data_IF_261703780231
#
_entry.id   IF_261703780231
#
_cell.length_a   1.000
_cell.length_b   1.000
_cell.length_c   1.000
_cell.angle_alpha   90.00
_cell.angle_beta   90.00
_cell.angle_gamma   90.00
#
_symmetry.space_group_name_H-M   'P 1'
#
loop_
_entity.id
_entity.type
_entity.pdbx_description
1 polymer ?
#
# COMPACT_ATOMS: atom_id res chain seq x y z
N UNK A 1 48.44 21.85 -25.28
CA UNK A 1 46.77 21.25 -24.55
C UNK A 1 46.47 20.30 -24.91
N UNK A 2 46.03 19.44 -23.39
CA UNK A 2 46.32 18.20 -23.64
C UNK A 2 44.77 17.88 -23.24
N UNK A 3 44.43 16.47 -24.20
CA UNK A 3 43.32 15.98 -24.38
C UNK A 3 42.30 16.18 -22.87
N UNK A 4 40.75 16.20 -22.83
CA UNK A 4 39.73 15.50 -21.54
C UNK A 4 38.97 14.32 -22.38
N UNK A 5 40.28 13.16 -22.33
CA UNK A 5 39.32 12.30 -22.47
C UNK A 5 38.69 11.74 -21.53
N UNK A 6 37.40 11.99 -21.82
CA UNK A 6 36.05 11.84 -21.19
C UNK A 6 35.88 10.09 -21.95
N UNK A 7 36.34 9.10 -21.10
CA UNK A 7 35.55 8.13 -21.31
C UNK A 7 34.70 7.66 -20.33
N UNK A 8 33.58 8.03 -21.10
CA UNK A 8 32.24 7.36 -20.68
C UNK A 8 32.42 6.02 -19.76
N UNK A 9 32.99 5.72 -18.78
CA UNK A 9 33.03 4.29 -17.91
C UNK A 9 31.53 3.89 -18.27
N UNK A 10 31.84 2.51 -19.67
CA UNK A 10 31.15 1.55 -20.04
C UNK A 10 30.07 1.18 -18.38
N UNK A 11 29.34 0.98 -18.39
CA UNK A 11 28.56 0.85 -17.26
C UNK A 11 28.57 -0.53 -17.21
N UNK A 12 29.77 -1.04 -16.70
CA UNK A 12 30.11 -2.60 -16.56
C UNK A 12 28.55 -3.53 -16.02
N UNK A 13 28.50 -4.36 -17.04
CA UNK A 13 27.12 -5.18 -16.84
C UNK A 13 27.47 -5.95 -14.81
N UNK A 14 26.01 -5.54 -14.15
CA UNK A 14 26.19 -6.15 -13.02
C UNK A 14 26.46 -7.72 -13.30
N UNK A 15 26.80 -8.50 -11.86
CA UNK A 15 26.85 -9.87 -11.60
C UNK A 15 25.52 -10.36 -11.37
N UNK A 16 25.02 -11.85 -11.98
CA UNK A 16 23.94 -12.16 -11.85
C UNK A 16 23.33 -12.19 -10.26
N UNK A 17 24.73 -12.90 -9.81
CA UNK A 17 23.85 -12.61 -8.17
C UNK A 17 23.36 -10.91 -7.69
N UNK A 18 24.07 -10.15 -7.76
CA UNK A 18 24.03 -9.16 -8.17
C UNK A 18 22.34 -8.13 -8.20
N UNK A 19 22.48 -8.85 -9.28
CA UNK A 19 21.11 -8.29 -9.87
C UNK A 19 20.14 -8.73 -9.73
N UNK A 20 20.01 -10.12 -9.32
CA UNK A 20 19.27 -11.03 -8.66
C UNK A 20 18.38 -10.53 -7.29
N UNK A 21 19.26 -10.03 -6.54
CA UNK A 21 19.68 -9.52 -5.12
C UNK A 21 19.44 -8.33 -4.73
N UNK A 22 19.11 -7.43 -5.99
CA UNK A 22 18.67 -5.97 -6.12
C UNK A 22 16.82 -6.10 -6.50
N UNK A 23 16.68 -6.83 -7.36
CA UNK A 23 15.22 -6.94 -8.26
C UNK A 23 14.26 -7.92 -7.07
N UNK A 24 15.04 -8.62 -6.65
CA UNK A 24 14.30 -9.29 -5.11
C UNK A 24 14.03 -8.33 -4.44
N UNK A 25 14.77 -7.57 -3.66
CA UNK A 25 14.41 -6.79 -2.86
C UNK A 25 13.77 -5.56 -3.18
N UNK A 26 14.24 -5.25 -4.72
CA UNK A 26 12.99 -4.42 -5.47
C UNK A 26 11.38 -4.64 -5.54
N UNK A 27 11.35 -5.17 -6.17
CA UNK A 27 10.39 -5.90 -6.43
C UNK A 27 9.10 -6.54 -5.15
N UNK A 28 10.07 -6.99 -3.87
CA UNK A 28 9.55 -7.09 -2.27
C UNK A 28 8.96 -5.92 -2.10
N UNK A 29 9.79 -4.94 -1.90
CA UNK A 29 9.51 -3.14 -1.77
C UNK A 29 8.14 -2.96 -2.69
N UNK A 30 7.92 -2.77 -3.97
CA UNK A 30 6.99 -2.45 -4.66
C UNK A 30 5.82 -3.26 -3.99
N UNK A 31 5.77 -4.52 -3.89
CA UNK A 31 4.38 -5.11 -3.26
C UNK A 31 4.21 -5.13 -1.75
N UNK A 32 5.60 -4.64 -0.96
CA UNK A 32 4.90 -4.60 0.32
C UNK A 32 4.56 -2.78 0.62
N UNK A 33 4.58 -2.32 -0.74
CA UNK A 33 3.98 -0.87 -0.26
C UNK A 33 2.64 -0.51 -1.11
N UNK A 34 2.01 -1.82 -1.33
CA UNK A 34 0.91 -1.93 -2.30
C UNK A 34 0.75 -1.68 -3.46
N UNK A 35 1.59 -2.06 -4.61
CA UNK A 35 1.66 -2.20 -5.70
C UNK A 35 0.48 -3.34 -6.40
N UNK A 36 0.52 -3.38 -7.26
CA UNK A 36 0.06 -4.51 -8.22
C UNK A 36 0.56 -5.19 -8.76
N UNK A 37 0.57 -6.68 -9.25
CA UNK A 37 1.26 -7.41 -9.84
C UNK A 37 1.99 -7.33 -11.22
N UNK A 38 1.20 -6.89 -11.72
CA UNK A 38 1.54 -5.98 -13.28
C UNK A 38 2.57 -5.09 -13.28
N UNK A 39 2.32 -4.54 -12.01
CA UNK A 39 3.51 -3.44 -12.30
C UNK A 39 4.11 -3.52 -12.06
N UNK A 40 4.64 -4.37 -10.90
CA UNK A 40 6.02 -4.92 -9.99
C UNK A 40 6.37 -5.87 -11.54
N UNK A 41 5.92 -6.53 -11.82
CA UNK A 41 6.79 -7.49 -13.09
C UNK A 41 7.26 -6.54 -14.29
N UNK A 42 6.47 -5.26 -14.60
CA UNK A 42 7.06 -4.60 -15.89
C UNK A 42 8.08 -3.67 -15.26
N UNK A 43 7.97 -3.45 -13.93
CA UNK A 43 8.93 -2.77 -13.43
C UNK A 43 10.27 -3.87 -13.31
N UNK A 44 10.12 -5.03 -13.16
CA UNK A 44 11.52 -5.57 -12.68
C UNK A 44 12.28 -6.06 -13.92
N UNK A 45 10.99 -6.23 -15.14
CA UNK A 45 11.54 -6.75 -16.13
C UNK A 45 12.08 -5.18 -16.98
N UNK A 46 12.15 -3.93 -17.12
CA UNK A 46 12.59 -3.03 -17.48
C UNK A 46 13.88 -2.79 -16.90
N UNK A 47 14.61 -3.21 -15.73
CA UNK A 47 15.59 -2.88 -15.17
C UNK A 47 16.42 -3.93 -15.15
N UNK A 48 15.66 -5.21 -15.31
CA UNK A 48 16.71 -6.32 -15.55
C UNK A 48 17.08 -6.35 -17.27
N UNK A 49 16.42 -5.84 -18.69
CA UNK A 49 15.84 -5.58 -19.46
C UNK A 49 17.73 -4.22 -19.78
N UNK A 50 17.24 -3.76 -18.93
CA UNK A 50 18.25 -2.29 -19.05
C UNK A 50 19.79 -3.14 -18.62
N UNK A 51 19.80 -3.92 -18.05
CA UNK A 51 21.36 -4.96 -17.90
C UNK A 51 21.44 -6.05 -18.18
N UNK A 52 20.97 -6.17 -19.54
CA UNK A 52 21.32 -7.40 -20.33
C UNK A 52 20.54 -8.74 -20.24
N UNK A 53 19.56 -8.12 -18.60
CA UNK A 53 19.41 -9.54 -18.45
C UNK A 53 17.44 -9.98 -18.54
N UNK A 54 17.23 -11.34 -18.87
CA UNK A 54 16.09 -11.48 -18.68
C UNK A 54 15.36 -12.42 -17.09
N UNK A 55 13.90 -11.45 -17.61
CA UNK A 55 13.56 -12.17 -15.51
C UNK A 55 12.01 -13.12 -15.61
N UNK A 56 11.92 -13.72 -15.12
CA UNK A 56 10.11 -13.95 -14.88
C UNK A 56 10.10 -14.21 -12.90
N UNK A 57 8.83 -13.56 -13.37
CA UNK A 57 8.26 -13.55 -11.49
C UNK A 57 7.33 -14.29 -10.93
N UNK A 58 7.47 -15.32 -10.15
CA UNK A 58 5.76 -15.55 -9.37
C UNK A 58 5.30 -14.52 -8.14
N UNK A 59 4.66 -13.76 -8.23
CA UNK A 59 4.38 -13.21 -7.10
C UNK A 59 3.22 -13.44 -5.78
N UNK A 60 3.79 -13.81 -4.76
CA UNK A 60 2.30 -14.34 -3.96
C UNK A 60 2.51 -12.98 -2.85
N UNK A 61 1.22 -13.08 -1.68
CA UNK A 61 1.57 -12.26 -0.48
C UNK A 61 2.67 -12.38 0.21
N UNK A 62 3.21 -13.71 0.46
CA UNK A 62 4.02 -14.17 1.27
C UNK A 62 5.44 -13.79 0.77
N UNK A 63 5.43 -14.29 -0.33
CA UNK A 63 7.08 -15.03 -1.31
C UNK A 63 6.61 -14.17 -2.80
N UNK A 64 8.16 -14.28 -2.74
CA UNK A 64 7.96 -13.69 -4.48
C UNK A 64 9.39 -14.32 -5.42
N UNK A 65 9.14 -15.11 -6.30
CA UNK A 65 10.42 -16.18 -6.98
C UNK A 65 10.98 -15.42 -7.65
N UNK A 66 11.72 -15.12 -8.28
CA UNK A 66 12.48 -14.92 -9.29
C UNK A 66 13.73 -15.32 -10.04
N UNK A 67 13.48 -15.42 -11.09
CA UNK A 67 13.87 -16.14 -12.39
C UNK A 67 14.70 -15.20 -13.35
N UNK A 68 16.05 -15.31 -13.15
CA UNK A 68 16.80 -14.52 -13.72
C UNK A 68 17.81 -15.37 -14.88
N UNK A 69 17.62 -14.74 -16.41
CA UNK A 69 18.69 -15.53 -17.30
C UNK A 69 19.62 -14.12 -18.06
N UNK A 70 20.76 -14.76 -18.26
CA UNK A 70 21.53 -13.82 -18.79
C UNK A 70 21.31 -14.21 -20.56
N UNK A 71 20.42 -13.05 -20.86
CA UNK A 71 20.26 -12.70 -22.77
C UNK A 71 21.49 -13.56 -23.56
N UNK A 72 22.77 -13.10 -22.99
CA UNK A 72 24.18 -13.79 -24.07
C UNK A 72 24.27 -15.04 -23.40
N UNK A 73 24.00 -16.13 -22.33
CA UNK A 73 24.01 -17.03 -21.84
C UNK A 73 23.47 -18.11 -21.30
N UNK A 74 22.68 -18.46 -21.58
CA UNK A 74 21.08 -19.39 -20.83
C UNK A 74 21.94 -20.33 -19.88
N UNK A 75 23.00 -21.15 -19.87
CA UNK A 75 23.57 -21.01 -18.97
C UNK A 75 23.99 -20.53 -17.38
N UNK A 76 23.92 -18.80 -17.57
CA UNK A 76 23.66 -18.37 -16.51
C UNK A 76 22.22 -18.14 -16.34
N UNK A 77 21.48 -18.56 -15.00
CA UNK A 77 20.83 -18.89 -14.90
C UNK A 77 20.56 -18.87 -13.08
N UNK A 78 19.45 -17.83 -12.60
CA UNK A 78 19.69 -18.42 -10.95
C UNK A 78 17.74 -17.73 -10.78
N UNK A 79 17.77 -18.66 -9.35
CA UNK A 79 16.30 -18.51 -9.17
C UNK A 79 16.65 -18.01 -7.19
N UNK A 80 15.93 -16.81 -7.22
CA UNK A 80 15.71 -16.53 -5.78
C UNK A 80 14.24 -16.36 -5.76
N UNK A 81 14.24 -16.86 -4.24
CA UNK A 81 13.28 -16.66 -3.60
C UNK A 81 13.15 -15.55 -2.24
N UNK A 82 12.42 -14.30 -1.92
CA UNK A 82 12.33 -13.59 -1.16
C UNK A 82 11.06 -13.73 -0.02
N UNK A 83 11.34 -13.32 0.76
CA UNK A 83 9.48 -13.25 1.54
C UNK A 83 9.95 -11.93 1.08
N UNK A 84 7.88 -11.49 1.96
CA UNK A 84 7.98 -10.41 1.62
C UNK A 84 7.65 -9.97 3.32
N UNK A 85 7.54 -8.55 3.37
CA UNK A 85 7.35 -7.93 4.43
C UNK A 85 5.56 -7.64 4.49
N UNK A 86 4.97 -7.18 5.74
CA UNK A 86 3.92 -6.87 5.25
C UNK A 86 2.94 -5.76 4.82
N UNK A 87 2.04 -5.52 4.11
CA UNK A 87 1.84 -4.81 3.51
C UNK A 87 1.42 -3.89 3.86
N UNK A 88 2.08 -2.88 3.63
CA UNK A 88 1.34 -0.97 3.59
C UNK A 88 1.23 -0.51 2.09
N UNK A 89 0.66 0.65 2.77
CA UNK A 89 -0.25 1.59 1.45
C UNK A 89 0.78 2.83 1.44
N UNK A 90 1.81 3.01 0.40
CA UNK A 90 2.44 3.89 0.08
C UNK A 90 3.10 4.84 -1.60
N UNK A 91 1.72 4.62 -1.79
CA UNK A 91 1.49 5.46 -3.33
C UNK A 91 2.96 6.45 -3.82
N UNK A 92 3.26 7.48 -3.02
CA UNK A 92 4.18 8.51 -3.75
C UNK A 92 6.04 7.14 -3.54
N UNK A 93 6.34 6.40 -2.38
CA UNK A 93 7.23 5.16 -2.81
C UNK A 93 7.02 4.05 -4.42
N UNK A 94 5.33 3.92 -4.22
CA UNK A 94 5.45 3.21 -5.45
C UNK A 94 5.43 3.95 -6.90
N UNK A 95 5.74 5.04 -6.69
CA UNK A 95 5.57 6.38 -7.82
C UNK A 95 7.16 6.45 -8.09
N UNK A 96 8.18 6.61 -7.15
CA UNK A 96 9.39 6.99 -7.43
C UNK A 96 9.79 6.03 -7.40
N UNK A 97 9.65 4.50 -7.50
CA UNK A 97 10.44 3.30 -7.45
C UNK A 97 9.74 2.73 -9.06
N UNK A 98 8.85 3.54 -9.50
CA UNK A 98 8.56 2.87 -10.63
C UNK A 98 9.45 4.11 -11.58
N UNK A 99 9.45 5.46 -11.46
CA UNK A 99 10.15 6.21 -11.88
C UNK A 99 11.83 6.01 -12.10
N UNK A 100 12.00 5.12 -10.60
CA UNK A 100 13.86 4.71 -10.52
C UNK A 100 13.90 3.68 -11.83
N UNK A 101 13.18 2.91 -12.29
CA UNK A 101 12.61 1.82 -13.15
C UNK A 101 12.95 2.46 -14.59
N UNK A 102 12.71 3.54 -14.35
CA UNK A 102 13.12 4.47 -16.17
C UNK A 102 14.22 5.09 -15.74
N UNK A 103 14.35 5.59 -15.08
CA UNK A 103 15.60 6.04 -15.17
C UNK A 103 16.88 4.84 -15.36
N UNK A 104 16.64 4.27 -14.65
CA UNK A 104 18.22 3.16 -14.72
C UNK A 104 17.86 2.59 -15.98
N UNK A 105 16.78 2.35 -17.09
CA UNK A 105 16.51 2.12 -18.38
C UNK A 105 17.08 3.02 -19.58
N UNK A 106 16.68 4.35 -19.17
CA UNK A 106 16.90 5.62 -19.88
C UNK A 106 18.38 6.58 -20.19
N UNK A 107 18.72 6.16 -18.56
CA UNK A 107 20.34 6.80 -18.35
C UNK A 107 21.29 5.73 -17.80
N UNK A 108 20.95 4.45 -18.58
CA UNK A 108 21.96 3.32 -17.68
C UNK A 108 22.49 3.34 -17.09
N UNK A 109 22.03 3.36 -15.97
CA UNK A 109 22.50 3.24 -14.43
C UNK A 109 23.10 2.29 -13.88
N UNK A 110 24.50 2.28 -13.10
CA UNK A 110 24.95 0.92 -13.25
C UNK A 110 24.18 0.36 -11.82
N UNK A 111 24.58 -0.83 -11.27
CA UNK A 111 24.44 -0.93 -10.43
C UNK A 111 24.05 -0.69 -8.97
N UNK A 112 25.64 0.13 -8.39
CA UNK A 112 25.83 0.93 -7.63
C UNK A 112 24.42 2.43 -7.28
N UNK A 113 24.33 2.83 -8.30
CA UNK A 113 23.92 3.99 -9.05
C UNK A 113 22.51 3.67 -8.45
N UNK A 114 21.85 2.42 -8.85
CA UNK A 114 20.55 1.94 -8.61
C UNK A 114 20.21 1.56 -7.10
N UNK A 115 21.21 1.23 -6.52
CA UNK A 115 21.19 0.78 -5.02
C UNK A 115 20.96 2.42 -4.17
N UNK A 116 21.99 2.93 -4.65
CA UNK A 116 22.53 4.55 -3.91
C UNK A 116 20.79 5.17 -3.87
N UNK A 117 19.91 4.99 -5.33
CA UNK A 117 18.52 6.30 -5.66
C UNK A 117 17.56 4.79 -4.93
N UNK A 118 17.89 3.88 -4.85
CA UNK A 118 16.55 3.01 -4.11
C UNK A 118 16.74 3.41 -3.02
N UNK A 119 17.95 3.34 -1.80
CA UNK A 119 17.96 3.59 -0.53
C UNK A 119 17.61 4.85 -0.35
N UNK A 120 18.15 5.95 -1.35
CA UNK A 120 17.84 6.97 -1.35
C UNK A 120 15.94 6.99 -1.10
N UNK A 121 15.18 6.35 -1.97
CA UNK A 121 13.60 6.40 -1.79
C UNK A 121 12.96 5.84 -0.19
N UNK A 122 13.60 4.61 -0.15
CA UNK A 122 13.43 3.89 1.07
C UNK A 122 13.32 4.46 2.21
N UNK A 123 14.25 5.90 2.40
CA UNK A 123 15.08 6.64 3.55
C UNK A 123 14.06 7.23 3.74
N UNK A 124 12.92 7.95 2.51
CA UNK A 124 12.36 9.17 2.75
C UNK A 124 11.30 9.37 3.99
N UNK A 125 11.28 10.19 4.95
CA UNK A 125 10.27 10.15 5.99
C UNK A 125 8.98 10.60 5.69
N UNK A 126 8.38 9.52 6.26
CA UNK A 126 6.75 10.11 6.32
C UNK A 126 6.33 11.61 6.64
N UNK A 127 4.90 11.93 5.86
CA UNK A 127 4.34 13.00 6.75
C UNK A 127 4.46 12.85 8.07
N UNK A 128 4.53 14.29 8.75
CA UNK A 128 4.32 13.94 10.24
C UNK A 128 3.27 13.63 10.86
N UNK A 129 2.99 12.70 11.98
CA UNK A 129 1.91 11.60 12.25
C UNK A 129 1.13 12.82 12.56
N UNK A 130 0.92 14.48 13.34
CA UNK A 130 0.04 14.50 14.05
C UNK A 130 -0.47 15.58 12.96
N UNK A 131 -0.10 16.23 12.02
CA UNK A 131 -0.07 16.59 10.57
C UNK A 131 -1.38 15.48 9.97
N UNK A 132 -0.53 14.33 9.73
CA UNK A 132 -1.50 13.44 8.89
C UNK A 132 -2.75 12.80 9.20
N UNK A 133 -2.67 12.75 10.94
CA UNK A 133 -4.28 12.56 10.99
C UNK A 133 -5.59 14.19 11.38
N UNK A 134 -4.64 14.65 11.35
CA UNK A 134 -5.59 16.17 11.31
C UNK A 134 -6.34 16.58 9.52
N UNK A 135 -5.19 16.06 8.95
CA UNK A 135 -5.85 16.13 7.16
C UNK A 135 -6.41 14.88 6.96
N UNK A 136 -6.23 13.87 7.13
CA UNK A 136 -7.26 12.42 7.17
C UNK A 136 -8.32 12.92 7.69
N UNK A 137 -8.81 13.56 8.93
CA UNK A 137 -9.53 13.27 9.70
C UNK A 137 -10.74 14.16 8.65
N UNK A 138 -9.60 15.37 8.46
CA UNK A 138 -10.71 16.66 7.60
C UNK A 138 -10.90 16.56 6.79
N UNK A 139 -10.45 15.24 5.81
CA UNK A 139 -10.74 14.58 4.33
C UNK A 139 -11.92 13.93 4.41
N UNK A 140 -11.84 12.81 5.65
CA UNK A 140 -13.06 12.08 5.61
C UNK A 140 -14.33 12.93 5.99
N UNK A 141 -14.57 13.92 6.80
CA UNK A 141 -15.20 14.95 7.34
C UNK A 141 -15.84 15.22 6.01
N UNK A 142 -15.00 16.06 4.94
CA UNK A 142 -15.05 16.82 3.64
C UNK A 142 -16.40 15.78 3.11
N UNK A 143 -16.05 14.37 3.47
CA UNK A 143 -17.26 13.59 2.30
C UNK A 143 -18.40 13.46 3.19
N UNK A 144 -18.80 13.60 4.06
CA UNK A 144 -20.15 13.93 4.62
C UNK A 144 -20.67 14.66 4.07
N UNK A 145 -20.34 15.97 3.35
CA UNK A 145 -21.39 16.76 2.28
C UNK A 145 -22.02 15.65 0.56
N UNK A 146 -20.79 15.05 0.44
CA UNK A 146 -20.88 14.41 -1.08
C UNK A 146 -22.01 13.21 -0.61
N UNK A 147 -22.20 12.69 0.45
CA UNK A 147 -23.34 11.64 0.81
C UNK A 147 -24.61 12.47 1.00
N UNK A 148 -24.84 13.83 1.29
CA UNK A 148 -26.05 14.88 1.82
C UNK A 148 -26.12 14.89 3.20
N UNK A 149 -24.95 14.53 4.09
CA UNK A 149 -25.02 14.94 5.50
C UNK A 149 -25.03 16.32 6.55
N UNK A 150 -25.23 16.71 6.81
CA UNK A 150 -25.28 17.61 7.98
C UNK A 150 -24.08 17.95 8.63
N UNK A 151 -23.84 19.37 8.89
CA UNK A 151 -22.88 19.75 9.48
C UNK A 151 -22.60 19.05 11.11
N UNK A 152 -23.50 18.59 11.20
CA UNK A 152 -23.34 17.72 12.97
C UNK A 152 -22.69 16.64 12.56
N UNK A 153 -22.89 16.23 11.32
CA UNK A 153 -22.76 14.58 10.68
C UNK A 153 -21.62 14.80 10.53
N UNK A 154 -20.83 15.80 10.31
CA UNK A 154 -19.26 16.46 9.73
C UNK A 154 -18.37 16.61 11.26
N UNK A 155 -19.48 17.21 11.90
CA UNK A 155 -18.20 16.97 13.40
C UNK A 155 -17.97 15.77 13.60
N UNK A 156 -19.43 15.00 13.63
CA UNK A 156 -19.30 13.37 14.39
C UNK A 156 -18.01 12.50 13.64
N UNK A 157 -17.94 12.72 11.94
CA UNK A 157 -17.01 11.85 11.71
C UNK A 157 -15.85 12.44 11.76
N UNK A 158 -15.61 13.43 11.92
CA UNK A 158 -14.24 14.21 11.96
C UNK A 158 -14.02 14.02 13.45
N UNK A 159 -14.69 14.05 14.74
CA UNK A 159 -14.67 13.35 15.95
C UNK A 159 -14.06 11.46 16.03
N UNK A 160 -14.89 11.41 15.15
CA UNK A 160 -15.11 9.60 15.08
C UNK A 160 -13.68 9.32 13.97
N UNK A 161 -13.18 9.73 13.25
CA UNK A 161 -11.87 9.25 12.50
C UNK A 161 -10.95 9.61 13.36
N UNK A 162 -10.92 11.12 13.82
CA UNK A 162 -9.26 11.26 14.71
C UNK A 162 -9.22 10.82 16.12
N UNK A 163 -9.97 10.36 16.61
CA UNK A 163 -10.07 9.19 17.68
C UNK A 163 -9.62 8.04 17.03
N UNK A 164 -10.62 7.43 15.99
CA UNK A 164 -9.85 6.01 15.50
C UNK A 164 -8.41 5.90 14.84
N UNK A 165 -8.12 7.40 14.39
CA UNK A 165 -6.74 7.14 13.99
C UNK A 165 -5.85 7.02 15.42
N UNK A 166 -5.61 7.40 16.32
CA UNK A 166 -5.40 7.27 17.26
C UNK A 166 -5.17 5.38 17.93
N UNK A 167 -6.55 5.71 18.20
CA UNK A 167 -6.70 3.76 18.45
C UNK A 167 -5.86 2.67 17.39
N UNK A 168 -6.09 3.17 16.16
CA UNK A 168 -4.78 2.30 15.47
C UNK A 168 -3.50 2.76 15.70
N UNK A 169 -2.87 3.76 15.86
CA UNK A 169 -2.15 3.79 16.20
C UNK A 169 -1.53 2.81 17.33
N UNK A 170 -2.36 3.43 18.47
CA UNK A 170 -2.45 2.52 20.19
C UNK A 170 -2.34 1.25 19.60
N UNK A 171 -3.14 0.61 18.88
CA UNK A 171 -3.19 -0.93 18.57
C UNK A 171 -1.76 -1.35 17.97
N UNK A 172 -1.42 -0.65 17.23
CA UNK A 172 -0.27 -1.31 16.56
C UNK A 172 0.72 -1.10 17.19
N UNK A 173 0.84 -0.11 18.43
CA UNK A 173 1.95 -0.04 19.36
C UNK A 173 2.33 -1.42 20.31
N UNK A 174 0.90 -1.96 20.96
CA UNK A 174 0.42 -2.89 21.22
C UNK A 174 0.74 -4.64 20.37
N UNK A 175 1.15 -4.28 19.61
CA UNK A 175 0.98 -5.54 18.52
C UNK A 175 -0.18 -6.41 18.47
N UNK A 176 -1.54 -6.09 18.51
CA UNK A 176 -2.65 -6.30 17.98
C UNK A 176 -2.57 -7.47 16.85
N UNK A 177 -3.48 -8.08 16.78
CA UNK A 177 -3.59 -8.87 15.08
C UNK A 177 -4.55 -7.61 14.30
N UNK A 178 -4.03 -7.79 12.98
CA UNK A 178 -4.46 -6.35 11.81
C UNK A 178 -6.15 -7.00 12.08
N UNK A 179 -6.43 -7.81 12.58
CA UNK A 179 -7.82 -8.59 12.05
C UNK A 179 -8.47 -7.78 13.16
N UNK A 180 -8.06 -7.98 14.27
CA UNK A 180 -8.65 -7.53 15.37
C UNK A 180 -8.35 -5.73 15.78
N UNK A 181 -7.44 -5.35 15.10
CA UNK A 181 -7.18 -3.57 14.61
C UNK A 181 -8.24 -3.44 14.28
N UNK A 182 -8.84 -3.71 12.54
CA UNK A 182 -10.10 -2.73 12.21
C UNK A 182 -11.30 -3.64 13.04
N UNK A 183 -11.64 -4.64 13.43
CA UNK A 183 -12.90 -4.51 14.90
C UNK A 183 -12.77 -3.69 15.78
N UNK A 184 -11.84 -3.53 16.53
CA UNK A 184 -12.01 -2.56 17.55
C UNK A 184 -11.98 -1.07 16.70
N UNK A 185 -10.94 -0.70 16.33
CA UNK A 185 -11.12 0.91 15.52
C UNK A 185 -12.43 1.11 14.74
N UNK A 186 -12.86 0.00 13.98
CA UNK A 186 -14.34 0.19 13.68
C UNK A 186 -15.52 0.49 14.72
N UNK A 187 -15.44 -0.44 15.48
CA UNK A 187 -15.94 -0.16 16.94
C UNK A 187 -16.05 1.16 17.52
N UNK A 188 -14.66 1.49 17.91
CA UNK A 188 -14.98 3.01 18.79
C UNK A 188 -14.84 4.05 17.67
N UNK A 189 -14.84 4.19 16.19
CA UNK A 189 -15.12 5.15 15.26
C UNK A 189 -16.74 5.20 15.57
N UNK A 190 -17.72 4.49 15.02
CA UNK A 190 -18.57 3.92 14.88
C UNK A 190 -19.56 4.66 16.22
N UNK A 191 -18.54 4.32 17.08
CA UNK A 191 -19.32 4.58 18.40
C UNK A 191 -19.51 6.23 19.37
N UNK A 192 -18.23 6.41 18.65
CA UNK A 192 -18.00 8.35 18.67
C UNK A 192 -18.66 9.01 18.33
N UNK A 193 -19.09 8.08 17.09
CA UNK A 193 -20.28 8.98 16.17
C UNK A 193 -21.39 9.28 16.51
N UNK A 194 -21.51 7.73 17.53
CA UNK A 194 -23.44 7.51 17.89
C UNK A 194 -23.06 8.55 19.21
N UNK A 195 -22.80 8.55 19.73
CA UNK A 195 -22.52 9.39 21.50
C UNK A 195 -22.63 11.05 20.51
N UNK A 196 -22.38 11.17 19.71
CA UNK A 196 -22.64 12.59 18.77
C UNK A 196 -24.41 12.63 18.32
N UNK A 197 -24.50 11.62 17.62
CA UNK A 197 -25.85 11.42 16.99
C UNK A 197 -27.04 10.99 18.64
N UNK A 198 -26.51 10.10 19.56
CA UNK A 198 -27.52 10.56 20.69
C UNK A 198 -27.70 12.03 21.55
N UNK A 199 -26.32 12.80 21.15
CA UNK A 199 -26.34 13.89 21.60
C UNK A 199 -27.63 14.93 20.99
N UNK A 200 -28.46 14.60 20.40
CA UNK A 200 -28.91 15.12 18.97
C UNK A 200 -27.93 15.83 17.83
N UNK A 201 -27.23 16.04 17.69
CA UNK A 201 -25.95 16.82 16.89
C UNK A 201 -26.30 16.78 16.03
N UNK A 202 -27.16 15.96 15.09
CA UNK A 202 -26.97 15.48 13.59
C UNK A 202 -28.35 15.37 13.71
N UNK A 203 -28.86 15.71 12.73
CA UNK A 203 -30.39 15.12 11.71
C UNK A 203 -30.07 13.92 10.83
N UNK A 204 -28.70 13.81 10.53
CA UNK A 204 -28.60 12.45 8.99
C UNK A 204 -27.45 11.46 9.93
N UNK A 205 -28.02 10.55 11.27
CA UNK A 205 -27.11 9.40 11.51
C UNK A 205 -26.81 8.45 10.98
N UNK A 206 -27.36 8.18 9.54
CA UNK A 206 -26.95 7.11 9.08
C UNK A 206 -25.61 7.52 8.57
N UNK A 207 -25.86 8.63 7.64
CA UNK A 207 -24.23 9.04 7.16
C UNK A 207 -23.46 9.32 8.04
N UNK A 208 -23.84 10.09 9.86
CA UNK A 208 -22.90 10.35 10.66
C UNK A 208 -22.02 8.85 10.89
N UNK A 209 -22.93 7.87 11.17
CA UNK A 209 -21.83 6.18 11.65
C UNK A 209 -21.18 5.63 10.51
N UNK A 210 -22.31 5.76 8.97
CA UNK A 210 -21.33 5.14 8.06
C UNK A 210 -20.37 6.03 7.56
N UNK A 211 -20.11 7.57 7.91
CA UNK A 211 -19.09 8.13 6.98
C UNK A 211 -18.10 8.06 7.78
N UNK A 212 -17.97 8.12 9.34
CA UNK A 212 -17.63 8.03 9.75
C UNK A 212 -16.12 6.71 9.71
N UNK A 213 -16.63 5.67 9.45
CA UNK A 213 -15.76 4.16 9.48
C UNK A 213 -15.03 4.22 7.94
N UNK A 214 -15.18 5.38 6.80
CA UNK A 214 -14.63 5.47 5.47
C UNK A 214 -13.64 5.06 5.52
N UNK A 215 -12.63 5.76 6.08
CA UNK A 215 -11.39 6.01 6.13
C UNK A 215 -10.75 4.66 6.37
N UNK A 216 -11.11 3.88 7.21
CA UNK A 216 -10.77 2.69 7.38
C UNK A 216 -10.92 1.59 6.26
N UNK A 217 -11.22 2.03 5.24
CA UNK A 217 -12.03 1.01 4.18
C UNK A 217 -10.77 0.79 3.48
N UNK A 218 -10.21 -0.56 2.99
CA UNK A 218 -8.62 -0.10 2.45
C UNK A 218 -9.02 0.02 0.90
N UNK A 219 -9.35 1.04 0.28
CA UNK A 219 -10.18 0.69 -1.39
C UNK A 219 -9.51 0.87 -2.33
N UNK A 220 -8.18 1.04 -2.09
CA UNK A 220 -6.77 1.25 -2.87
C UNK A 220 -6.80 -0.86 -3.08
N UNK A 221 -6.48 -1.37 -2.09
CA UNK A 221 -6.10 -2.71 -2.22
C UNK A 221 -7.05 -3.58 -3.07
N UNK A 222 -8.53 -2.71 -2.82
CA UNK A 222 -9.16 -3.82 -3.36
C UNK A 222 -9.55 -3.21 -4.78
N UNK A 223 -9.08 -2.24 -5.16
CA UNK A 223 -9.39 -1.53 -6.61
C UNK A 223 -7.83 -2.64 -7.32
N UNK A 224 -6.50 -2.42 -6.36
CA UNK A 224 -5.40 -4.04 -6.42
C UNK A 224 -5.80 -4.84 -6.72
N UNK A 225 -6.34 -5.60 -5.89
CA UNK A 225 -6.97 -7.00 -6.16
C UNK A 225 -7.65 -6.96 -7.66
N UNK A 226 -8.60 -6.64 -7.84
CA UNK A 226 -9.79 -6.39 -9.04
C UNK A 226 -8.51 -5.85 -10.63
N UNK A 227 -7.37 -5.53 -10.54
CA UNK A 227 -6.73 -5.43 -11.26
C UNK A 227 -5.55 -6.26 -11.35
N UNK A 228 -5.47 -7.03 -10.70
CA UNK A 228 -4.56 -8.17 -10.82
C UNK A 228 -5.47 -9.59 -11.34
N UNK A 229 -6.79 -9.24 -11.30
CA UNK A 229 -7.46 -10.71 -11.80
C UNK A 229 -7.80 -9.88 -13.59
N UNK A 230 -7.87 -8.47 -13.93
CA UNK A 230 -7.90 -8.11 -15.50
C UNK A 230 -6.58 -8.75 -15.96
N UNK A 231 -5.52 -8.55 -15.13
CA UNK A 231 -4.64 -8.93 -15.78
C UNK A 231 -3.87 -10.25 -16.06
N UNK A 232 -4.55 -10.85 -15.58
CA UNK A 232 -4.33 -12.46 -15.51
C UNK A 232 -3.66 -13.01 -14.32
N UNK A 233 -3.47 -12.05 -13.21
CA UNK A 233 -2.94 -12.47 -12.07
C UNK A 233 -3.88 -12.87 -11.56
N UNK A 234 -4.77 -13.51 -11.71
CA UNK A 234 -5.91 -14.19 -11.01
C UNK A 234 -5.50 -14.61 -9.34
N UNK A 235 -4.80 -15.38 -9.22
CA UNK A 235 -4.54 -16.44 -8.43
C UNK A 235 -3.74 -15.06 -7.10
N UNK A 236 -3.42 -14.21 -7.43
CA UNK A 236 -2.74 -13.10 -6.61
C UNK A 236 -4.19 -12.52 -6.19
N UNK A 237 -4.73 -12.20 -7.43
CA UNK A 237 -6.18 -10.68 -7.08
C UNK A 237 -7.36 -11.56 -6.30
N UNK A 238 -7.24 -13.18 -6.16
CA UNK A 238 -8.16 -13.77 -5.70
C UNK A 238 -7.85 -13.92 -4.13
N UNK A 239 -6.18 -14.14 -3.57
CA UNK A 239 -5.65 -14.17 -2.70
C UNK A 239 -6.21 -12.88 -1.64
N UNK A 240 -5.81 -11.38 -2.56
CA UNK A 240 -6.16 -10.06 -1.97
C UNK A 240 -7.13 -10.15 -1.58
N UNK A 241 -8.44 -10.49 -2.63
CA UNK A 241 -10.01 -10.34 -2.57
C UNK A 241 -10.53 -10.85 -1.34
N UNK A 242 -9.79 -11.96 -1.07
CA UNK A 242 -10.28 -13.36 0.19
C UNK A 242 -9.82 -12.63 1.33
N UNK A 243 -8.61 -11.72 1.38
CA UNK A 243 -7.95 -11.17 2.37
C UNK A 243 -8.56 -9.59 2.79
N UNK A 244 -9.11 -9.23 1.61
CA UNK A 244 -9.70 -8.12 1.99
C UNK A 244 -11.56 -7.81 2.66
N UNK A 245 -12.02 -9.41 1.81
CA UNK A 245 -13.29 -9.81 2.30
C UNK A 245 -13.23 -9.90 4.00
N UNK A 246 -11.97 -10.40 4.73
CA UNK A 246 -12.19 -11.08 5.88
C UNK A 246 -12.11 -9.89 6.41
N UNK A 247 -11.39 -8.52 6.23
CA UNK A 247 -10.74 -7.47 6.95
C UNK A 247 -12.58 -6.38 6.69
N UNK A 248 -13.43 -6.37 5.92
CA UNK A 248 -14.57 -5.99 5.79
C UNK A 248 -15.50 -6.45 6.76
N UNK A 249 -15.42 -7.74 6.79
CA UNK A 249 -16.24 -8.63 8.14
C UNK A 249 -15.74 -7.92 9.13
N UNK A 250 -14.43 -8.31 9.51
CA UNK A 250 -14.02 -7.30 10.69
C UNK A 250 -14.40 -5.89 11.04
N UNK A 251 -14.55 -5.27 9.76
CA UNK A 251 -15.37 -3.98 9.99
C UNK A 251 -16.33 -3.80 10.34
N UNK A 252 -17.55 -4.61 9.24
CA UNK A 252 -18.88 -4.33 9.24
C UNK A 252 -18.96 -5.56 10.62
N UNK A 253 -18.15 -6.20 11.55
CA UNK A 253 -18.64 -6.66 12.70
C UNK A 253 -18.68 -5.27 14.48
N UNK A 254 -17.62 -5.24 13.66
CA UNK A 254 -17.29 -4.03 15.02
C UNK A 254 -18.50 -2.88 14.54
N UNK A 255 -18.73 -2.17 13.59
CA UNK A 255 -19.97 -1.49 13.61
C UNK A 255 -21.35 -1.60 13.77
N UNK A 256 -21.65 -3.42 13.48
CA UNK A 256 -22.76 -4.18 13.92
C UNK A 256 -23.05 -3.90 15.77
N UNK A 257 -21.76 -4.16 16.62
CA UNK A 257 -21.81 -4.32 17.71
C UNK A 257 -22.49 -2.65 18.35
N UNK A 258 -21.80 -1.49 17.39
CA UNK A 258 -22.12 -0.32 18.22
C UNK A 258 -23.70 -0.01 17.95
N UNK A 259 -24.35 -0.49 15.99
CA UNK A 259 -25.77 -0.46 15.96
C UNK A 259 -26.84 -1.22 17.67
N UNK A 260 -25.93 -2.84 17.40
CA UNK A 260 -26.61 -3.62 18.73
C UNK A 260 -26.99 -2.35 20.09
N UNK A 261 -25.85 -1.97 20.52
CA UNK A 261 -25.90 -1.16 21.62
C UNK A 261 -26.64 -0.18 21.51
N UNK A 262 -26.47 0.94 20.65
CA UNK A 262 -27.23 2.04 20.05
C UNK A 262 -29.13 1.55 20.30
N UNK A 263 -29.17 0.67 20.41
CA UNK A 263 -30.63 0.18 19.56
C UNK A 263 -31.43 1.24 18.55
N UNK A 264 -30.53 1.70 17.62
CA UNK A 264 -30.72 2.05 16.32
C UNK A 264 -31.49 0.99 15.51
N UNK A 265 -32.45 0.78 15.04
CA UNK A 265 -32.92 0.06 14.07
C UNK A 265 -32.42 0.67 13.13
N UNK A 266 -31.38 0.34 12.68
CA UNK A 266 -31.41 0.88 10.53
C UNK A 266 -31.90 -0.65 9.66
N UNK A 267 -32.70 -1.59 10.39
CA UNK A 267 -33.15 -2.58 9.97
C UNK A 267 -34.58 -2.82 10.39
#
# INVERSE_FOLDING_TARGET
MPHKDTTKKLAQKPTIEQACDFLAHYSSALLSNGAYTSRIIKCTERIARAWGYEVHLTVFLKYITINITDTQNYDKRRTQVIKNAPLSLNLALISNLSALSWQIHDEKLTLPQAQQSYDYNIAQKRLSPILGVFIISVGNAAFCRLFGGDLGALLCIFAGTFVGIWTRIFCHKIKLDSRAQYLLCSFIVSFVAYIGVWLGITATPDIAIAGSILYLIPGALIINAFVDIIHENTLMGVSRTINMAVVMICLAAGVFITLGIAKINIL
#
